data_IF_879643373793
#
_entry.id   IF_879643373793
#
_cell.length_a   1.000
_cell.length_b   1.000
_cell.length_c   1.000
_cell.angle_alpha   90.00
_cell.angle_beta   90.00
_cell.angle_gamma   90.00
#
_symmetry.space_group_name_H-M   'P 1'
#
loop_
_entity.id
_entity.type
_entity.pdbx_description
1 polymer ?
#
# COMPACT_ATOMS: atom_id res chain seq x y z
N UNK A 1 -6.33 -22.76 -12.98
CA UNK A 1 -6.34 -21.60 -13.02
C UNK A 1 -6.78 -21.14 -11.67
N UNK A 2 -5.93 -20.48 -11.14
CA UNK A 2 -5.78 -19.82 -9.61
C UNK A 2 -7.52 -18.86 -9.77
N UNK A 3 -8.43 -19.05 -9.38
CA UNK A 3 -9.57 -18.07 -8.95
C UNK A 3 -9.51 -17.20 -8.12
N UNK A 4 -9.61 -15.93 -8.41
CA UNK A 4 -9.27 -15.00 -7.68
C UNK A 4 -10.44 -14.90 -7.33
N UNK A 5 -11.41 -15.19 -5.70
CA UNK A 5 -12.66 -15.01 -5.06
C UNK A 5 -12.70 -13.97 -5.42
N UNK A 6 -14.17 -13.47 -6.05
CA UNK A 6 -14.92 -12.54 -6.45
C UNK A 6 -15.36 -12.31 -4.58
N UNK A 7 -14.93 -11.77 -3.76
CA UNK A 7 -14.99 -10.64 -3.09
C UNK A 7 -14.93 -9.39 -2.95
N UNK A 8 -16.27 -8.52 -2.26
CA UNK A 8 -16.67 -6.95 -2.34
C UNK A 8 -15.93 -6.36 -2.89
N UNK A 9 -15.24 -6.12 -3.96
CA UNK A 9 -13.85 -5.16 -4.43
C UNK A 9 -14.50 -3.59 -4.10
N UNK A 10 -14.01 -3.24 -3.26
CA UNK A 10 -14.41 -1.56 -2.85
C UNK A 10 -13.82 -0.51 -4.33
N UNK A 11 -13.18 -1.35 -5.27
CA UNK A 11 -13.13 -1.05 -6.83
C UNK A 11 -13.53 -2.08 -7.40
N UNK A 12 -14.50 -1.73 -8.32
CA UNK A 12 -14.75 -2.65 -9.28
C UNK A 12 -14.36 -2.46 -10.58
N UNK A 13 -13.54 -1.38 -10.70
CA UNK A 13 -13.45 -0.69 -11.91
C UNK A 13 -11.77 -0.29 -11.57
N UNK A 14 -10.64 -0.65 -12.51
CA UNK A 14 -9.49 -0.57 -12.57
C UNK A 14 -9.35 1.92 -12.10
N UNK A 15 -8.44 1.70 -10.97
CA UNK A 15 -8.33 2.71 -10.68
C UNK A 15 -6.86 2.97 -11.49
N UNK A 16 -6.81 4.85 -11.74
CA UNK A 16 -5.69 5.57 -12.55
C UNK A 16 -4.05 5.67 -11.22
N UNK A 17 -3.18 4.94 -12.07
CA UNK A 17 -1.87 5.82 -10.79
C UNK A 17 -1.72 7.17 -10.96
N UNK A 18 -1.73 7.67 -9.98
CA UNK A 18 -0.89 8.88 -10.13
C UNK A 18 0.34 9.06 -9.80
N UNK A 19 0.81 9.90 -10.56
CA UNK A 19 2.23 10.62 -10.38
C UNK A 19 2.77 11.37 -9.66
N UNK A 20 3.99 11.46 -9.13
CA UNK A 20 4.35 12.23 -7.55
C UNK A 20 3.81 13.74 -7.72
N UNK A 21 3.87 14.11 -9.01
CA UNK A 21 3.18 15.72 -9.39
C UNK A 21 1.64 15.97 -8.95
N UNK A 22 1.10 14.76 -9.04
CA UNK A 22 -0.68 15.00 -8.92
C UNK A 22 -0.97 14.70 -7.49
N UNK A 23 0.28 14.13 -6.73
CA UNK A 23 -0.29 13.93 -5.33
C UNK A 23 -0.28 14.87 -4.45
N UNK A 24 -1.01 15.47 -3.60
CA UNK A 24 -1.30 16.28 -2.87
C UNK A 24 -0.73 16.26 -0.96
N UNK A 25 0.05 16.61 -0.45
CA UNK A 25 -0.24 16.66 0.89
C UNK A 25 -1.99 17.48 1.65
N UNK A 26 -2.83 16.21 2.49
CA UNK A 26 -3.39 16.42 2.77
C UNK A 26 -4.68 14.96 3.09
N UNK A 27 -6.05 14.95 2.98
CA UNK A 27 -6.82 13.76 3.12
C UNK A 27 -6.60 12.69 2.05
N UNK A 28 -6.40 11.27 2.30
CA UNK A 28 -6.37 10.45 1.54
C UNK A 28 -7.11 9.17 2.33
N UNK A 29 -7.37 7.85 1.86
CA UNK A 29 -7.55 6.95 2.48
C UNK A 29 -6.46 6.04 2.15
N UNK A 30 -6.73 5.04 2.97
CA UNK A 30 -5.67 3.72 3.07
C UNK A 30 -6.85 2.54 3.26
N UNK A 31 -6.73 1.52 2.28
CA UNK A 31 -7.19 0.07 2.18
C UNK A 31 -6.41 -0.65 3.12
N UNK A 32 -6.94 -1.51 3.88
CA UNK A 32 -6.38 -2.66 4.21
C UNK A 32 -7.62 -3.65 4.98
N UNK A 33 -7.06 -4.58 5.23
CA UNK A 33 -7.35 -5.40 6.21
C UNK A 33 -7.16 -5.73 8.06
N UNK A 34 -7.84 -5.35 8.73
CA UNK A 34 -7.65 -5.47 10.08
C UNK A 34 -8.43 -6.63 11.08
N UNK A 35 -9.54 -7.31 10.48
CA UNK A 35 -10.67 -8.03 10.47
C UNK A 35 -10.71 -8.97 9.95
N UNK A 36 -10.31 -10.27 10.15
CA UNK A 36 -11.05 -11.42 8.62
C UNK A 36 -10.38 -10.98 7.98
N UNK A 37 -11.29 -11.09 6.58
CA UNK A 37 -10.35 -11.29 5.27
C UNK A 37 -11.24 -10.00 4.64
N UNK A 38 -11.88 -8.57 5.46
CA UNK A 38 -12.73 -7.69 4.91
C UNK A 38 -12.13 -6.81 4.67
N UNK A 39 -11.74 -5.99 3.15
CA UNK A 39 -10.89 -4.91 3.08
C UNK A 39 -11.46 -3.64 3.20
N UNK A 40 -11.18 -3.07 4.46
CA UNK A 40 -11.81 -1.77 4.17
C UNK A 40 -11.16 -0.06 3.92
N UNK A 41 -11.69 0.66 3.98
CA UNK A 41 -11.16 1.89 3.64
C UNK A 41 -11.29 3.13 4.94
N UNK A 42 -9.77 3.37 5.43
CA UNK A 42 -9.63 4.24 6.62
C UNK A 42 -8.88 5.72 6.01
N UNK A 43 -9.39 6.19 6.81
CA UNK A 43 -9.29 7.89 6.78
C UNK A 43 -7.87 8.03 7.20
N UNK A 44 -6.81 8.52 5.91
CA UNK A 44 -5.12 9.21 6.54
C UNK A 44 -5.35 10.48 5.82
N UNK A 45 -3.91 11.00 6.63
CA UNK A 45 -3.16 12.37 5.97
C UNK A 45 -2.74 11.86 5.05
N UNK A 46 -1.66 12.34 3.93
CA UNK A 46 -0.52 12.62 3.17
C UNK A 46 0.32 14.15 4.19
N UNK A 47 1.13 13.93 4.62
CA UNK A 47 1.89 14.92 5.22
C UNK A 47 2.91 15.32 4.61
N UNK A 48 3.80 14.39 3.90
CA UNK A 48 4.55 14.79 2.53
C UNK A 48 5.15 14.50 1.83
N UNK A 49 4.83 14.95 0.82
CA UNK A 49 5.30 13.82 -0.55
C UNK A 49 7.05 13.96 -0.82
N UNK A 50 7.65 13.23 -1.41
CA UNK A 50 9.25 13.11 -1.32
C UNK A 50 9.41 12.38 -2.72
N UNK A 51 9.51 13.00 -3.91
CA UNK A 51 9.69 12.12 -5.18
C UNK A 51 11.27 11.94 -5.33
N UNK A 52 12.09 12.88 -4.51
CA UNK A 52 13.27 12.25 -4.64
C UNK A 52 14.02 11.42 -3.79
N UNK A 53 13.32 10.77 -3.08
CA UNK A 53 13.64 9.57 -1.80
C UNK A 53 13.07 8.09 -2.19
N UNK A 54 13.58 7.90 -3.75
CA UNK A 54 13.55 6.42 -4.68
C UNK A 54 13.99 5.54 -3.82
N UNK A 55 15.92 5.83 -3.34
CA UNK A 55 16.59 5.29 -3.13
C UNK A 55 16.24 4.24 -1.74
N UNK A 56 15.84 5.31 -0.96
CA UNK A 56 15.15 4.62 0.70
C UNK A 56 13.61 4.22 0.75
N UNK A 57 13.25 4.26 -0.69
CA UNK A 57 11.55 3.87 -0.40
C UNK A 57 10.54 4.55 0.43
N UNK A 58 11.15 5.78 0.81
CA UNK A 58 9.94 6.67 1.31
C UNK A 58 9.84 8.13 0.70
N UNK A 59 8.91 7.53 -0.36
CA UNK A 59 7.63 8.31 -1.60
C UNK A 59 7.02 9.41 -0.34
N UNK A 60 6.61 8.60 0.47
CA UNK A 60 5.26 9.19 1.57
C UNK A 60 5.45 9.73 2.66
N UNK A 61 5.49 10.45 3.20
CA UNK A 61 4.53 10.46 4.97
C UNK A 61 3.58 11.00 5.44
N UNK A 62 2.92 9.33 6.20
CA UNK A 62 1.41 9.19 6.22
C UNK A 62 0.63 9.35 7.52
N UNK A 63 -0.25 9.90 8.29
CA UNK A 63 -0.60 9.89 9.32
C UNK A 63 -2.02 9.00 9.49
N UNK A 64 -2.58 7.86 10.24
CA UNK A 64 -3.71 7.57 10.32
C UNK A 64 -4.51 8.61 11.29
N UNK A 65 -5.48 8.92 10.29
CA UNK A 65 -6.82 10.00 11.65
C UNK A 65 -8.30 9.40 11.34
N UNK A 66 -7.95 7.95 11.24
CA UNK A 66 -9.28 7.29 11.28
C UNK A 66 -9.44 6.69 12.82
N UNK A 67 -10.67 7.11 13.61
CA UNK A 67 -10.52 6.81 14.70
C UNK A 67 -10.61 5.10 15.20
N UNK A 68 -11.37 4.78 14.31
CA UNK A 68 -11.78 3.31 14.32
C UNK A 68 -10.47 2.63 14.56
N UNK A 69 -10.27 2.85 13.26
CA UNK A 69 -8.56 1.85 13.26
C UNK A 69 -7.93 2.12 14.42
N UNK A 70 -7.27 3.68 14.79
CA UNK A 70 -6.60 3.80 16.13
C UNK A 70 -7.06 3.31 17.41
N UNK A 71 -8.33 3.30 17.40
CA UNK A 71 -8.69 2.46 18.30
C UNK A 71 -8.56 1.12 18.83
N UNK A 72 -8.86 0.16 17.43
CA UNK A 72 -8.55 -0.73 16.88
C UNK A 72 -6.90 -1.37 17.44
N UNK A 73 -5.90 -0.82 16.63
CA UNK A 73 -4.92 -1.23 16.28
C UNK A 73 -3.96 -0.54 16.82
N UNK A 74 -3.98 0.88 17.41
CA UNK A 74 -3.21 2.27 17.99
C UNK A 74 -2.45 2.71 16.79
N UNK A 75 -2.91 1.94 15.68
CA UNK A 75 -2.21 3.08 14.46
C UNK A 75 -1.81 1.87 13.38
N UNK A 76 -0.40 2.07 12.69
CA UNK A 76 0.03 1.51 11.36
C UNK A 76 0.79 0.56 12.31
N UNK A 77 0.09 -1.13 11.82
CA UNK A 77 0.87 -2.61 12.79
C UNK A 77 1.76 -3.02 11.31
N UNK A 78 2.12 -4.19 11.97
CA UNK A 78 2.60 -4.77 11.06
C UNK A 78 1.52 -5.68 10.24
N UNK A 79 2.16 -6.14 9.12
CA UNK A 79 1.05 -6.88 8.46
C UNK A 79 0.37 -5.63 7.24
N UNK A 80 0.12 -4.29 7.80
CA UNK A 80 -0.20 -3.52 6.87
C UNK A 80 0.59 -2.64 5.62
N UNK A 81 2.02 -3.60 5.60
CA UNK A 81 2.66 -2.90 4.39
C UNK A 81 2.20 -3.56 3.11
N UNK A 82 2.25 -2.52 2.23
CA UNK A 82 1.46 -2.88 0.89
C UNK A 82 0.20 -2.27 0.97
N UNK A 83 -0.70 -2.01 1.75
CA UNK A 83 -2.14 -1.53 1.82
C UNK A 83 -1.81 0.12 0.67
N UNK A 84 -2.69 -0.57 -0.24
CA UNK A 84 -3.04 0.86 -1.09
C UNK A 84 -2.84 2.10 -0.52
N UNK A 85 -2.57 3.27 -1.00
CA UNK A 85 -3.20 4.31 -0.70
C UNK A 85 -3.82 5.31 -1.90
N UNK A 86 -4.90 5.43 -1.28
CA UNK A 86 -5.92 6.03 -2.51
C UNK A 86 -6.35 7.96 -2.07
N UNK A 87 -5.90 8.64 -3.38
CA UNK A 87 -6.32 9.59 -3.13
C UNK A 87 -6.89 10.77 -4.56
N UNK A 88 -7.80 11.55 -4.46
CA UNK A 88 -8.90 11.82 -5.27
C UNK A 88 -8.68 10.43 -6.05
N UNK A 89 -9.63 9.70 -6.23
CA UNK A 89 -9.71 8.33 -6.99
C UNK A 89 -8.96 7.88 -7.55
N UNK A 90 -6.91 8.16 -6.96
CA UNK A 90 -6.24 7.60 -7.64
C UNK A 90 -5.28 6.71 -6.70
N UNK A 91 -4.50 5.80 -7.58
CA UNK A 91 -3.46 5.01 -6.69
C UNK A 91 -2.22 6.43 -6.17
N UNK A 92 -2.17 6.05 -5.07
CA UNK A 92 -0.71 7.29 -5.18
C UNK A 92 0.69 6.88 -4.33
N UNK A 93 0.26 5.17 -3.83
CA UNK A 93 0.69 4.69 -2.95
C UNK A 93 0.82 3.36 -2.21
N UNK A 94 1.86 2.62 -1.56
CA UNK A 94 1.20 1.72 -0.76
C UNK A 94 2.48 2.11 0.55
N UNK A 95 1.58 1.75 1.62
CA UNK A 95 2.21 1.43 3.42
C UNK A 95 3.78 0.74 3.11
N UNK A 96 4.31 1.27 3.52
CA UNK A 96 5.59 0.68 3.62
C UNK A 96 6.08 -0.09 5.01
N UNK A 97 6.18 1.25 6.09
CA UNK A 97 6.74 0.45 7.32
C UNK A 97 6.23 1.68 8.44
N UNK A 98 5.99 1.77 9.65
CA UNK A 98 5.34 2.86 10.28
C UNK A 98 6.74 2.93 11.28
N UNK A 99 6.62 4.56 11.80
CA UNK A 99 7.40 4.88 12.93
C UNK A 99 7.46 4.37 14.10
N UNK A 100 9.17 4.40 14.33
CA UNK A 100 9.09 3.10 15.98
C UNK A 100 8.45 3.87 16.90
N UNK A 101 8.61 5.40 17.14
CA UNK A 101 7.68 5.87 18.74
C UNK A 101 6.54 6.39 18.46
N UNK A 102 5.71 6.49 17.18
CA UNK A 102 4.36 6.75 16.67
C UNK A 102 3.55 5.82 15.55
N UNK A 103 3.10 5.11 15.96
CA UNK A 103 2.31 4.19 15.17
C UNK A 103 1.12 4.67 14.73
N UNK A 104 0.71 5.83 14.53
CA UNK A 104 -0.23 6.79 14.04
C UNK A 104 0.56 6.87 12.54
N UNK A 105 2.23 7.28 12.74
CA UNK A 105 2.63 7.87 11.11
C UNK A 105 3.10 6.53 10.72
N UNK A 106 3.23 6.75 9.10
CA UNK A 106 4.12 6.13 8.64
C UNK A 106 5.00 6.40 7.21
N UNK A 107 5.28 5.70 6.61
CA UNK A 107 5.87 5.45 5.09
C UNK A 107 4.81 4.87 3.90
N UNK A 108 5.31 5.92 2.95
CA UNK A 108 4.73 4.53 1.47
C UNK A 108 5.42 5.00 1.07
N UNK A 109 5.78 4.01 -0.12
CA UNK A 109 6.42 4.17 -1.31
C UNK A 109 5.18 4.78 -2.63
N UNK A 110 5.76 5.18 -3.23
CA UNK A 110 5.05 5.91 -4.98
C UNK A 110 4.68 5.07 -5.57
N UNK A 111 2.91 4.76 -6.26
CA UNK A 111 2.68 3.93 -6.87
C UNK A 111 3.49 3.94 -8.50
N UNK A 112 3.81 5.32 -9.02
CA UNK A 112 4.90 5.35 -9.65
C UNK A 112 6.13 4.73 -9.72
N UNK A 113 6.75 4.88 -8.59
CA UNK A 113 8.18 4.05 -8.64
C UNK A 113 8.15 2.40 -8.97
N UNK A 114 6.67 2.04 -8.34
CA UNK A 114 6.39 0.39 -8.19
C UNK A 114 6.33 0.47 -9.94
N UNK A 115 5.30 1.15 -10.49
CA UNK A 115 5.48 1.14 -12.16
C UNK A 115 6.69 1.06 -13.04
N UNK A 116 7.92 1.59 -12.80
CA UNK A 116 8.67 2.05 -13.49
C UNK A 116 9.51 0.79 -13.05
N UNK A 117 9.74 0.48 -11.80
CA UNK A 117 10.21 -0.97 -11.85
C UNK A 117 10.10 -2.13 -11.84
N UNK A 118 8.71 -2.24 -12.09
CA UNK A 118 8.24 -3.58 -12.74
C UNK A 118 8.10 -3.57 -14.34
N UNK A 119 8.79 -2.76 -15.18
CA UNK A 119 8.84 -2.32 -16.27
C UNK A 119 7.99 -2.41 -17.65
N UNK A 120 6.85 -2.15 -16.89
CA UNK A 120 6.10 -1.98 -17.55
C UNK A 120 5.53 -0.45 -18.23
N UNK A 121 6.26 0.76 -17.79
CA UNK A 121 6.51 1.79 -18.32
C UNK A 121 8.09 1.46 -19.37
N UNK A 122 7.94 1.52 -20.61
CA UNK A 122 9.04 1.51 -21.30
C UNK A 122 10.09 2.20 -20.78
N UNK A 123 11.22 1.98 -20.72
CA UNK A 123 12.59 2.75 -20.27
C UNK A 123 12.78 3.59 -21.71
N UNK A 124 12.51 4.24 -22.92
CA UNK A 124 12.72 4.80 -23.68
C UNK A 124 12.01 6.15 -23.37
N UNK A 125 10.64 6.09 -23.05
CA UNK A 125 10.06 7.39 -22.37
C UNK A 125 10.53 7.91 -21.17
N UNK A 126 11.13 7.55 -20.48
CA UNK A 126 11.35 8.11 -19.00
C UNK A 126 12.99 8.15 -19.43
N UNK A 127 14.12 8.01 -19.90
CA UNK A 127 14.97 8.18 -19.76
C UNK A 127 15.12 9.31 -20.73
N UNK A 128 14.29 9.60 -21.77
CA UNK A 128 14.22 11.38 -22.09
C UNK A 128 13.57 11.93 -21.55
N UNK A 129 12.68 12.10 -20.28
CA UNK A 129 11.64 12.96 -19.51
C UNK A 129 12.28 12.70 -17.97
N UNK A 130 13.66 12.35 -17.49
CA UNK A 130 13.46 12.11 -16.22
C UNK A 130 14.84 12.20 -15.76
N UNK A 131 15.96 11.48 -16.55
CA UNK A 131 17.21 11.46 -16.55
C UNK A 131 18.07 10.79 -14.99
N UNK A 132 17.48 9.44 -14.92
CA UNK A 132 17.85 9.60 -13.41
C UNK A 132 18.34 7.64 -13.75
N UNK A 133 19.49 7.54 -12.91
CA UNK A 133 20.02 6.18 -13.10
C UNK A 133 19.96 5.47 -12.03
N UNK A 134 19.31 4.14 -12.32
CA UNK A 134 18.57 3.36 -11.04
C UNK A 134 19.65 2.27 -10.85
N UNK A 135 20.24 2.84 -9.38
CA UNK A 135 20.71 1.35 -8.97
C UNK A 135 20.00 0.19 -7.73
N UNK A 136 19.96 -0.87 -8.45
CA UNK A 136 19.34 -2.14 -8.09
C UNK A 136 18.78 -2.54 -6.90
N UNK A 137 18.57 -1.26 -5.69
CA UNK A 137 18.43 -2.00 -4.73
C UNK A 137 17.21 -1.82 -4.04
N UNK A 138 15.94 -1.82 -4.90
CA UNK A 138 15.10 -1.76 -4.66
C UNK A 138 14.09 -3.38 -5.11
N UNK A 139 15.21 -4.00 -5.59
CA UNK A 139 14.25 -5.46 -5.70
C UNK A 139 14.22 -6.35 -4.63
N UNK A 140 15.28 -6.07 -3.58
CA UNK A 140 15.36 -6.75 -2.64
C UNK A 140 14.05 -6.47 -1.73
N UNK A 141 13.32 -5.10 -1.35
CA UNK A 141 11.91 -5.25 -1.21
C UNK A 141 10.66 -5.90 -1.77
N UNK A 142 10.89 -5.79 -2.75
CA UNK A 142 9.95 -6.41 -3.39
C UNK A 142 9.89 -7.81 -3.73
N UNK A 143 11.30 -8.27 -3.82
CA UNK A 143 10.98 -10.32 -3.41
C UNK A 143 10.78 -10.17 -1.80
N UNK A 144 10.78 -9.29 -0.95
CA UNK A 144 10.11 -9.46 0.65
C UNK A 144 8.92 -9.39 0.36
N UNK A 145 8.44 -8.72 -0.43
CA UNK A 145 6.86 -8.36 -0.55
C UNK A 145 6.18 -9.80 -0.88
N UNK A 146 6.74 -10.33 -2.12
CA UNK A 146 6.14 -11.56 -2.61
C UNK A 146 6.31 -12.60 -2.34
N UNK A 147 7.40 -12.59 -1.33
CA UNK A 147 7.85 -13.66 -0.28
C UNK A 147 6.61 -13.91 0.90
N UNK A 148 6.45 -12.77 1.36
CA UNK A 148 6.03 -12.03 2.90
C UNK A 148 4.28 -12.31 2.21
N UNK A 149 3.79 -12.20 1.43
CA UNK A 149 2.71 -12.25 0.85
C UNK A 149 2.22 -13.84 0.76
N UNK A 150 3.09 -14.34 0.28
CA UNK A 150 3.22 -16.11 0.02
C UNK A 150 3.05 -16.94 1.39
N UNK A 151 3.36 -15.82 2.54
CA UNK A 151 3.53 -16.10 3.92
C UNK A 151 2.63 -15.35 5.10
N UNK A 152 1.68 -15.08 4.84
CA UNK A 152 0.08 -15.19 4.87
C UNK A 152 -0.47 -16.53 5.22
N UNK A 153 -0.64 -17.22 6.07
CA UNK A 153 -1.05 -18.65 6.43
C UNK A 153 -2.33 -18.46 6.17
N UNK A 154 -3.42 -18.82 5.11
CA UNK A 154 -4.94 -19.54 4.57
C UNK A 154 -5.22 -20.35 6.24
N UNK A 155 -5.95 -19.58 6.58
CA UNK A 155 -6.44 -19.80 8.06
C UNK A 155 -7.91 -20.98 7.35
N UNK A 156 -8.23 -22.25 7.61
CA UNK A 156 -8.55 -23.16 7.71
C UNK A 156 -9.96 -22.82 7.70
N UNK A 157 -11.19 -22.94 6.82
CA UNK A 157 -12.08 -22.52 7.41
C UNK A 157 -13.10 -23.95 7.34
N UNK A 158 -12.51 -25.12 8.05
CA UNK A 158 -13.42 -25.93 8.62
C UNK A 158 -12.75 -26.31 9.89
N UNK A 159 -13.63 -25.37 10.75
CA UNK A 159 -14.17 -25.40 12.00
C UNK A 159 -15.25 -24.23 12.82
N UNK A 160 -16.60 -24.58 12.52
CA UNK A 160 -17.23 -24.05 13.18
C UNK A 160 -18.63 -24.52 12.66
N UNK A 161 -19.03 -26.02 12.73
CA UNK A 161 -20.55 -26.51 12.78
C UNK A 161 -20.37 -27.57 13.40
N UNK A 162 -20.24 -27.71 15.11
CA UNK A 162 -21.00 -28.29 15.86
C UNK A 162 -21.20 -27.64 17.35
N UNK A 163 -22.40 -27.54 17.94
CA UNK A 163 -22.92 -27.23 19.09
C UNK A 163 -23.75 -26.44 18.91
N UNK A 164 -25.01 -25.83 18.11
CA UNK A 164 -26.21 -26.06 18.72
C UNK A 164 -27.34 -27.00 19.18
N UNK A 165 -27.93 -27.46 19.96
CA UNK A 165 -29.09 -28.10 20.00
C UNK A 165 -28.96 -29.51 19.17
#
# INVERSE_FOLDING_TARGET
>A
MIQFPHKDLLYSKPIPVAFSSQIKEGPAKMLTVVKGDNVEAFDIKILKVMPNQQLTGRGLVIKVTDRKLIKLTGGIIQGMSGSPIIQNGRLVGAVTHVFINDPTHGYGVLAEWMLLESGILNNQEISRKIGVDFPGYFSNFIVFFIIFSNFFPKKDSRLHTSNMN
#
